data_IF_204550668496
#
_entry.id   IF_204550668496
#
_cell.length_a   1.000
_cell.length_b   1.000
_cell.length_c   1.000
_cell.angle_alpha   90.00
_cell.angle_beta   90.00
_cell.angle_gamma   90.00
#
_symmetry.space_group_name_H-M   'P 1'
#
loop_
_entity.id
_entity.type
_entity.pdbx_description
1 polymer ?
#
# COMPACT_ATOMS: atom_id res chain seq x y z
N UNK A 1 -16.79 38.53 -29.50
CA UNK A 1 -16.33 36.66 -29.41
C UNK A 1 -15.01 36.51 -28.27
N UNK A 2 -14.17 37.44 -28.18
CA UNK A 2 -12.98 37.04 -27.59
C UNK A 2 -13.03 36.86 -25.66
N UNK A 3 -14.48 37.60 -25.31
CA UNK A 3 -14.54 37.52 -24.10
C UNK A 3 -15.18 36.70 -23.45
N UNK A 4 -16.17 35.77 -24.70
CA UNK A 4 -16.65 34.94 -24.38
C UNK A 4 -15.72 33.30 -24.43
N UNK A 5 -14.75 33.57 -24.71
CA UNK A 5 -13.73 32.72 -24.69
C UNK A 5 -12.96 32.59 -23.77
N UNK A 6 -13.16 33.85 -23.46
CA UNK A 6 -12.03 34.17 -21.97
C UNK A 6 -12.77 33.75 -20.85
N UNK A 7 -14.02 34.36 -20.64
CA UNK A 7 -14.57 33.58 -19.72
C UNK A 7 -14.93 31.98 -19.44
N UNK A 8 -15.07 31.24 -20.50
CA UNK A 8 -15.16 29.60 -20.31
C UNK A 8 -13.48 28.79 -20.22
N UNK A 9 -12.79 30.01 -20.46
CA UNK A 9 -11.39 29.40 -20.58
C UNK A 9 -11.06 29.48 -18.52
N UNK A 10 -11.75 30.35 -18.43
CA UNK A 10 -11.69 30.99 -16.34
C UNK A 10 -12.47 29.91 -15.59
N UNK A 11 -13.63 29.84 -16.29
CA UNK A 11 -14.69 28.58 -15.83
C UNK A 11 -13.93 27.36 -15.31
N UNK A 12 -13.00 26.69 -16.14
CA UNK A 12 -12.80 25.92 -16.80
C UNK A 12 -11.56 25.29 -15.75
N UNK A 13 -10.36 26.70 -15.66
CA UNK A 13 -9.26 26.58 -14.86
C UNK A 13 -10.14 26.81 -13.39
N UNK A 14 -10.67 27.53 -12.87
CA UNK A 14 -11.55 27.35 -11.76
C UNK A 14 -12.17 26.10 -10.99
N UNK A 15 -12.69 25.50 -12.16
CA UNK A 15 -13.00 24.21 -11.59
C UNK A 15 -11.84 23.11 -11.24
N UNK A 16 -10.91 23.36 -12.19
CA UNK A 16 -9.76 22.58 -12.05
C UNK A 16 -8.97 22.54 -11.25
N UNK A 17 -8.90 24.13 -10.44
CA UNK A 17 -8.18 24.32 -9.33
C UNK A 17 -8.83 24.02 -7.92
N UNK A 18 -10.43 23.91 -8.19
CA UNK A 18 -11.28 23.28 -7.02
C UNK A 18 -10.90 22.32 -7.15
N UNK A 19 -11.02 20.91 -7.85
CA UNK A 19 -11.28 19.91 -7.81
C UNK A 19 -9.61 19.34 -7.38
N UNK A 20 -8.18 19.99 -8.05
CA UNK A 20 -6.74 19.75 -7.53
C UNK A 20 -7.00 20.02 -5.98
N UNK A 21 -7.56 21.51 -5.18
CA UNK A 21 -7.52 21.99 -4.16
C UNK A 21 -8.70 20.73 -3.24
N UNK A 22 -9.43 20.10 -3.47
CA UNK A 22 -10.33 19.11 -3.09
C UNK A 22 -9.30 17.55 -2.84
N UNK A 23 -8.70 17.18 -3.90
CA UNK A 23 -7.87 16.06 -3.70
C UNK A 23 -6.65 16.31 -2.76
N UNK A 24 -5.92 17.09 -3.08
CA UNK A 24 -5.11 17.89 -2.03
C UNK A 24 -5.33 17.26 -0.69
N UNK A 25 -6.50 18.57 -0.10
CA UNK A 25 -7.55 18.58 0.95
C UNK A 25 -7.85 16.88 1.57
N UNK A 26 -8.12 16.38 0.76
CA UNK A 26 -8.66 15.06 1.37
C UNK A 26 -7.56 13.90 1.35
N UNK A 27 -6.72 14.27 0.24
CA UNK A 27 -5.12 13.48 1.09
C UNK A 27 -4.66 13.55 1.74
N UNK A 28 -4.32 14.83 2.43
CA UNK A 28 -3.72 15.75 3.32
C UNK A 28 -5.03 14.90 4.93
N UNK A 29 -5.87 15.22 4.99
CA UNK A 29 -6.68 14.28 5.85
C UNK A 29 -6.95 13.16 5.91
N UNK A 30 -6.38 12.39 5.10
CA UNK A 30 -6.91 10.79 5.08
C UNK A 30 -5.26 10.16 5.88
N UNK A 31 -4.65 11.11 5.35
CA UNK A 31 -2.82 11.14 6.13
C UNK A 31 -2.75 11.39 7.02
N UNK A 32 -3.11 12.16 8.00
CA UNK A 32 -3.00 12.76 9.11
C UNK A 32 -4.13 11.98 10.00
N UNK A 33 -5.69 11.42 9.69
CA UNK A 33 -5.90 10.95 10.36
C UNK A 33 -5.37 9.12 10.41
N UNK A 34 -5.06 9.00 9.35
CA UNK A 34 -4.41 7.47 9.28
C UNK A 34 -2.91 7.47 10.12
N UNK A 35 -2.46 8.58 10.50
CA UNK A 35 -1.20 8.66 11.22
C UNK A 35 -1.74 9.09 13.12
N UNK A 36 -3.16 9.45 13.34
CA UNK A 36 -3.84 9.67 14.42
C UNK A 36 -3.52 7.94 14.49
N UNK A 37 -4.62 7.66 14.10
CA UNK A 37 -5.16 6.00 14.23
C UNK A 37 -3.66 4.71 14.23
N UNK A 38 -2.59 5.28 13.74
CA UNK A 38 -1.42 4.94 13.95
C UNK A 38 -0.64 4.94 15.57
N UNK A 39 -0.94 5.82 16.63
CA UNK A 39 -0.70 6.28 17.83
C UNK A 39 -0.34 4.55 18.49
N UNK A 40 -1.43 4.18 18.87
CA UNK A 40 -1.49 2.62 19.45
C UNK A 40 -0.47 1.90 18.55
N UNK A 41 0.30 1.91 18.82
CA UNK A 41 1.45 0.48 17.61
C UNK A 41 0.57 -0.67 16.94
N UNK A 42 -0.61 -1.14 17.81
CA UNK A 42 -1.21 -2.33 17.62
C UNK A 42 -2.60 -2.30 16.11
N UNK A 43 -2.79 -0.55 16.20
CA UNK A 43 -3.69 -0.09 15.31
C UNK A 43 -2.84 0.09 13.76
N UNK A 44 -1.93 0.02 13.76
CA UNK A 44 -0.99 0.90 12.40
C UNK A 44 -1.67 -0.19 11.08
N UNK A 45 -1.65 -1.80 11.63
CA UNK A 45 -2.25 -2.45 10.39
C UNK A 45 -3.74 -1.73 9.97
N UNK A 46 -4.71 -1.80 10.76
CA UNK A 46 -6.08 -1.81 10.58
C UNK A 46 -6.07 -0.04 10.03
N UNK A 47 -5.25 0.89 10.68
CA UNK A 47 -5.11 2.27 10.10
C UNK A 47 -4.58 1.95 8.30
N UNK A 48 -3.29 1.25 8.12
CA UNK A 48 -3.08 1.44 6.46
C UNK A 48 -3.92 0.78 5.58
N UNK A 49 -4.63 -0.63 6.70
CA UNK A 49 -6.03 -1.37 5.33
C UNK A 49 -7.14 -0.19 5.21
N UNK A 50 -7.44 0.68 6.44
CA UNK A 50 -8.71 1.56 6.19
C UNK A 50 -7.98 3.26 5.15
N UNK A 51 -6.96 3.65 5.15
CA UNK A 51 -6.26 4.08 4.67
C UNK A 51 -6.22 3.85 3.24
N UNK A 52 -5.98 2.22 2.53
CA UNK A 52 -5.48 2.19 0.94
C UNK A 52 -7.56 1.82 0.74
N UNK A 53 -8.30 1.61 1.66
CA UNK A 53 -9.66 2.01 1.09
C UNK A 53 -10.17 3.04 0.87
N UNK A 54 -10.39 3.55 1.82
CA UNK A 54 -10.44 5.06 1.25
C UNK A 54 -9.71 5.85 0.10
N UNK A 55 -8.25 5.61 0.19
CA UNK A 55 -7.95 6.24 -1.02
C UNK A 55 -8.48 5.50 -2.59
N UNK A 56 -8.39 4.29 -2.42
CA UNK A 56 -8.85 3.35 -3.57
C UNK A 56 -10.25 3.83 -3.74
N UNK A 57 -11.12 4.04 -3.00
CA UNK A 57 -12.49 4.23 -3.18
C UNK A 57 -12.52 5.80 -3.81
N UNK A 58 -11.34 6.74 -3.44
CA UNK A 58 -11.43 8.45 -3.75
C UNK A 58 -11.11 8.24 -4.85
N UNK A 59 -9.93 7.51 -5.27
CA UNK A 59 -8.95 7.51 -6.58
C UNK A 59 -10.08 7.16 -7.39
N UNK A 60 -10.23 5.93 -7.56
CA UNK A 60 -10.84 4.98 -8.50
C UNK A 60 -12.82 5.36 -8.70
N UNK A 61 -13.04 5.63 -7.26
CA UNK A 61 -14.74 5.78 -7.79
C UNK A 61 -15.39 7.10 -7.57
N UNK A 62 -14.00 8.04 -7.40
CA UNK A 62 -14.25 9.76 -6.95
C UNK A 62 -15.21 9.78 -5.62
N UNK A 63 -15.30 8.58 -4.94
CA UNK A 63 -15.94 9.07 -3.03
C UNK A 63 -15.85 10.42 -2.83
N UNK A 64 -16.88 10.77 -2.62
CA UNK A 64 -17.14 12.34 -2.10
C UNK A 64 -17.01 12.65 -0.44
N UNK A 65 -16.91 11.11 0.40
CA UNK A 65 -16.68 11.22 1.79
C UNK A 65 -15.77 9.88 2.19
N UNK A 66 -14.13 10.59 1.71
CA UNK A 66 -13.21 9.33 1.87
C UNK A 66 -12.51 9.33 3.52
N UNK A 67 -13.06 9.98 4.33
CA UNK A 67 -13.06 10.26 5.60
C UNK A 67 -14.10 8.66 6.23
N UNK A 68 -15.40 9.66 6.28
CA UNK A 68 -16.19 8.15 6.27
C UNK A 68 -15.87 6.77 5.84
N UNK A 69 -15.25 6.52 5.00
CA UNK A 69 -15.02 5.31 4.36
C UNK A 69 -14.11 5.04 5.30
N UNK A 70 -13.16 5.62 5.48
CA UNK A 70 -12.23 5.39 6.17
C UNK A 70 -12.45 4.66 7.51
N UNK A 71 -13.16 5.15 8.46
CA UNK A 71 -13.61 5.01 9.92
C UNK A 71 -14.64 3.49 9.86
N UNK A 72 -15.28 3.57 8.57
CA UNK A 72 -16.08 2.36 8.36
C UNK A 72 -15.03 1.39 7.75
N UNK A 73 -14.42 1.22 7.39
CA UNK A 73 -12.96 0.43 7.03
C UNK A 73 -12.32 0.14 7.75
N UNK A 74 -11.64 1.24 8.75
CA UNK A 74 -11.10 0.70 9.83
C UNK A 74 -11.98 -0.13 11.05
N UNK A 75 -12.78 -0.13 11.15
CA UNK A 75 -13.60 -0.75 11.87
C UNK A 75 -13.93 -2.30 11.81
N UNK A 76 -14.27 -2.57 9.93
CA UNK A 76 -14.39 -3.68 9.20
C UNK A 76 -13.23 -4.69 9.69
N UNK A 77 -11.96 -4.04 9.10
CA UNK A 77 -11.15 -4.58 8.60
C UNK A 77 -9.76 -4.92 10.47
N UNK A 78 -10.63 -4.36 11.15
CA UNK A 78 -9.23 -4.05 12.78
C UNK A 78 -9.01 -5.61 13.10
N UNK A 79 -9.54 -6.28 12.83
CA UNK A 79 -9.27 -7.93 13.19
C UNK A 79 -8.10 -8.03 12.85
N UNK A 80 -8.69 -8.52 11.54
CA UNK A 80 -7.43 -9.49 10.20
C UNK A 80 -6.47 -8.46 9.94
N UNK A 81 -6.84 -7.29 10.21
CA UNK A 81 -5.16 -6.05 9.60
C UNK A 81 -4.62 -6.37 10.96
N UNK A 82 -4.96 -6.24 12.43
CA UNK A 82 -4.54 -5.76 13.37
C UNK A 82 -3.35 -7.58 13.55
N UNK A 83 -4.16 -8.59 13.56
CA UNK A 83 -3.56 -10.28 13.20
C UNK A 83 -2.37 -9.97 12.03
N UNK A 84 -2.70 -9.96 11.28
CA UNK A 84 -1.43 -9.60 10.16
C UNK A 84 0.13 -8.50 10.68
N UNK A 85 -0.54 -7.49 10.89
CA UNK A 85 0.31 -6.39 11.40
C UNK A 85 1.58 -7.15 12.76
N UNK A 86 0.75 -7.80 13.53
CA UNK A 86 1.15 -7.98 14.47
C UNK A 86 2.54 -9.58 14.14
N UNK A 87 1.66 -10.32 13.34
CA UNK A 87 2.45 -11.74 12.83
C UNK A 87 4.07 -10.98 12.16
N UNK A 88 3.83 -9.47 11.42
CA UNK A 88 4.56 -8.93 10.62
C UNK A 88 5.67 -8.14 11.66
N UNK A 89 5.04 -7.50 12.48
CA UNK A 89 6.26 -7.13 13.58
C UNK A 89 6.89 -7.95 14.14
N UNK A 90 6.11 -8.92 14.59
CA UNK A 90 7.55 -10.36 15.41
C UNK A 90 7.82 -10.99 14.25
N UNK A 91 7.52 -11.29 13.24
CA UNK A 91 8.67 -11.55 12.18
C UNK A 91 9.90 -10.46 11.94
N UNK A 92 9.38 -9.14 11.96
CA UNK A 92 10.81 -8.58 11.72
C UNK A 92 11.37 -8.51 12.78
N UNK A 93 10.99 -8.59 14.35
CA UNK A 93 11.58 -8.51 15.23
C UNK A 93 12.37 -9.47 15.95
N UNK A 94 11.86 -10.58 15.73
CA UNK A 94 13.27 -12.04 15.40
C UNK A 94 14.16 -11.83 14.43
N UNK A 95 13.90 -11.48 13.06
CA UNK A 95 15.27 -11.13 11.92
C UNK A 95 15.84 -10.20 12.17
N UNK A 96 15.52 -9.15 13.18
CA UNK A 96 16.38 -8.30 13.41
C UNK A 96 17.54 -8.79 14.79
N UNK A 97 16.94 -9.27 15.31
CA UNK A 97 17.78 -10.07 16.63
C UNK A 97 18.39 -11.37 15.92
N UNK A 98 18.28 -11.86 15.04
CA UNK A 98 19.01 -12.85 14.17
C UNK A 98 20.43 -12.08 13.98
N UNK A 99 19.72 -11.19 12.88
CA UNK A 99 20.56 -10.24 12.06
C UNK A 99 21.62 -9.85 13.54
N UNK A 100 21.48 -9.05 14.58
CA UNK A 100 22.31 -8.83 15.81
C UNK A 100 23.22 -10.01 16.35
N UNK A 101 22.67 -10.68 16.18
CA UNK A 101 23.32 -12.23 16.69
C UNK A 101 24.52 -12.59 15.51
N UNK A 102 24.12 -12.14 14.15
CA UNK A 102 25.41 -12.52 13.31
C UNK A 102 26.40 -11.80 13.00
N UNK A 103 25.83 -10.23 13.18
CA UNK A 103 26.45 -8.88 13.03
C UNK A 103 27.88 -8.60 13.61
N UNK A 104 29.17 -8.78 12.92
CA UNK A 104 30.33 -9.06 13.49
C UNK A 104 31.45 -10.03 13.44
N UNK A 105 30.70 -11.31 12.93
CA UNK A 105 31.24 -12.90 12.51
C UNK A 105 31.77 -12.32 11.24
N UNK A 106 33.28 -13.02 11.49
CA UNK A 106 33.94 -12.78 10.04
C UNK A 106 34.04 -14.27 9.49
N UNK A 107 33.32 -15.31 10.02
CA UNK A 107 33.16 -16.74 9.28
C UNK A 107 31.85 -16.96 8.13
N UNK A 108 32.13 -17.34 6.96
CA UNK A 108 31.39 -17.81 6.01
C UNK A 108 30.79 -17.89 6.20
N UNK A 109 30.08 -18.57 7.61
CA UNK A 109 28.67 -18.81 8.59
C UNK A 109 27.92 -17.71 8.30
N UNK A 110 28.89 -16.74 8.82
CA UNK A 110 28.47 -15.32 9.36
C UNK A 110 27.27 -14.73 8.53
N UNK A 111 28.14 -14.80 7.35
CA UNK A 111 27.97 -14.08 6.07
C UNK A 111 26.90 -14.49 5.32
N UNK A 112 26.45 -16.40 5.28
CA UNK A 112 25.57 -16.29 4.71
C UNK A 112 24.60 -16.36 5.51
N UNK A 113 24.52 -16.49 6.61
CA UNK A 113 23.64 -16.00 7.82
C UNK A 113 22.59 -14.67 7.46
N UNK A 114 23.77 -13.88 7.49
CA UNK A 114 23.19 -12.35 7.33
C UNK A 114 22.93 -11.84 5.65
N UNK A 115 23.25 -12.77 4.75
CA UNK A 115 22.93 -12.38 3.51
C UNK A 115 21.45 -13.69 3.40
N UNK A 116 20.88 -14.67 3.81
CA UNK A 116 19.64 -15.14 4.46
C UNK A 116 18.51 -14.21 4.91
N UNK A 117 19.35 -14.03 5.90
CA UNK A 117 18.21 -12.99 6.84
C UNK A 117 18.09 -11.32 5.77
N UNK A 118 18.48 -11.34 5.44
CA UNK A 118 18.55 -10.04 4.12
C UNK A 118 17.61 -10.13 3.27
N UNK A 119 17.46 -11.46 2.43
CA UNK A 119 15.96 -12.28 1.66
C UNK A 119 15.34 -12.28 2.49
N UNK A 120 15.40 -12.67 3.18
CA UNK A 120 14.00 -12.91 4.34
C UNK A 120 13.38 -11.46 4.23
N UNK A 121 14.19 -11.23 4.99
CA UNK A 121 13.45 -9.55 5.09
C UNK A 121 13.06 -8.69 3.75
N UNK A 122 13.87 -8.51 2.66
CA UNK A 122 13.17 -8.05 0.89
C UNK A 122 11.81 -9.02 1.31
N UNK A 123 11.96 -10.39 1.25
CA UNK A 123 10.45 -10.99 0.97
C UNK A 123 9.10 -10.25 1.51
N UNK A 124 9.14 -9.97 3.05
CA UNK A 124 8.36 -9.40 4.13
C UNK A 124 8.44 -8.14 3.67
N UNK A 125 9.10 -7.31 3.27
CA UNK A 125 8.57 -5.84 2.90
C UNK A 125 7.53 -6.52 1.64
N UNK A 126 8.36 -6.34 0.14
CA UNK A 126 7.73 -7.04 -0.95
C UNK A 126 6.66 -7.44 -0.76
N UNK A 127 6.15 -8.18 0.36
CA UNK A 127 4.88 -8.95 0.85
C UNK A 127 3.46 -7.68 1.59
N UNK A 128 4.58 -6.63 2.70
CA UNK A 128 3.65 -6.46 3.55
C UNK A 128 3.00 -4.25 2.59
N UNK A 129 3.97 -3.96 0.97
CA UNK A 129 3.12 -3.30 0.49
C UNK A 129 2.32 -4.03 0.04
N UNK A 130 1.57 -5.27 -0.23
CA UNK A 130 0.53 -5.73 -0.93
C UNK A 130 -0.53 -6.29 0.07
N UNK A 131 0.20 -6.56 1.12
CA UNK A 131 -0.98 -7.07 2.40
C UNK A 131 -2.23 -6.52 2.67
N UNK A 132 -1.73 -5.48 2.84
CA UNK A 132 -3.11 -4.48 3.66
C UNK A 132 -4.10 -3.45 2.20
N UNK A 133 -3.27 -3.90 1.27
CA UNK A 133 -3.97 -3.57 -0.12
C UNK A 133 -5.28 -4.85 -0.40
N UNK A 134 -4.47 -5.99 -0.12
CA UNK A 134 -5.33 -7.33 -0.58
C UNK A 134 -6.35 -7.37 0.54
N UNK A 135 -6.20 -7.27 1.62
CA UNK A 135 -7.41 -6.63 2.82
C UNK A 135 -8.50 -5.91 2.48
N UNK A 136 -7.86 -4.22 1.84
CA UNK A 136 -9.13 -3.62 1.77
C UNK A 136 -9.86 -3.95 0.59
N UNK A 137 -9.54 -4.50 -0.21
CA UNK A 137 -10.24 -4.69 -1.46
C UNK A 137 -10.93 -6.39 -1.23
N UNK A 138 -10.97 -6.62 -0.05
CA UNK A 138 -11.85 -7.95 0.23
C UNK A 138 -11.31 -9.08 -0.58
N UNK A 139 -10.35 -9.37 -0.81
CA UNK A 139 -9.77 -10.26 -1.66
C UNK A 139 -9.49 -11.83 -0.55
N UNK A 140 -9.15 -11.58 0.85
CA UNK A 140 -8.98 -12.62 1.58
C UNK A 140 -9.76 -12.43 3.00
N UNK A 141 -10.13 -13.63 3.08
CA UNK A 141 -11.45 -14.11 4.85
C UNK A 141 -10.23 -14.01 5.66
N UNK A 142 -9.36 -14.67 5.74
CA UNK A 142 -8.17 -14.86 6.41
C UNK A 142 -6.95 -14.57 6.60
N UNK A 143 -6.22 -14.24 7.42
CA UNK A 143 -4.80 -13.63 7.83
C UNK A 143 -3.45 -14.19 6.63
N UNK A 144 -3.79 -15.70 6.88
CA UNK A 144 -2.98 -16.37 5.92
C UNK A 144 -2.85 -16.44 4.52
N UNK A 145 -4.36 -16.42 4.17
CA UNK A 145 -4.94 -16.18 3.15
C UNK A 145 -4.89 -14.71 2.61
N UNK A 146 -3.94 -13.42 3.70
CA UNK A 146 -4.25 -12.32 2.73
C UNK A 146 -2.24 -12.46 2.68
N UNK A 147 -1.53 -13.08 3.59
CA UNK A 147 -0.34 -13.19 3.57
C UNK A 147 -0.11 -13.69 1.44
N UNK A 148 -0.53 -15.40 1.46
CA UNK A 148 -0.57 -15.73 0.04
C UNK A 148 -0.91 -15.18 -0.80
N UNK A 149 -2.15 -14.57 -0.94
CA UNK A 149 -2.17 -13.44 -1.87
C UNK A 149 -1.56 -12.33 -2.44
N UNK A 150 -0.98 -11.79 -1.02
CA UNK A 150 -0.07 -10.84 -1.31
C UNK A 150 1.39 -10.74 -1.66
N UNK A 151 1.67 -12.00 -1.43
CA UNK A 151 2.91 -12.48 -1.68
C UNK A 151 2.23 -13.12 -3.53
N UNK A 152 1.76 -13.46 -3.82
CA UNK A 152 1.11 -13.88 -5.41
C UNK A 152 1.10 -12.59 -6.09
N UNK A 153 0.34 -11.64 -5.97
CA UNK A 153 -0.25 -10.51 -6.13
C UNK A 153 1.49 -10.09 -6.54
N UNK A 154 2.69 -9.68 -5.41
CA UNK A 154 3.91 -9.10 -5.92
C UNK A 154 4.65 -9.87 -6.64
N UNK A 155 4.82 -11.33 -6.74
CA UNK A 155 5.93 -11.82 -7.53
C UNK A 155 4.97 -12.05 -8.54
N UNK A 156 3.70 -11.69 -9.00
CA UNK A 156 3.34 -11.76 -10.53
C UNK A 156 3.60 -10.57 -11.13
N UNK A 157 3.23 -9.64 -10.22
CA UNK A 157 3.36 -7.96 -10.79
C UNK A 157 4.57 -7.55 -10.48
N UNK A 158 5.68 -7.78 -10.60
CA UNK A 158 6.92 -7.47 -10.04
C UNK A 158 7.65 -5.81 -10.25
N UNK A 159 7.24 -5.71 -11.48
CA UNK A 159 7.82 -4.44 -12.11
C UNK A 159 6.95 -3.48 -11.55
N UNK A 160 5.98 -4.24 -11.08
CA UNK A 160 5.01 -2.24 -10.59
C UNK A 160 4.88 -2.91 -9.04
N UNK A 161 5.47 -3.59 -8.75
CA UNK A 161 5.66 -3.89 -6.63
C UNK A 161 7.02 -3.04 -6.59
N UNK A 162 8.13 -3.18 -7.64
CA UNK A 162 9.10 -2.55 -7.41
C UNK A 162 8.71 -0.76 -7.64
N UNK A 163 7.99 -0.25 -8.65
CA UNK A 163 7.27 0.49 -8.36
C UNK A 163 7.00 0.99 -7.40
N UNK A 164 6.13 0.60 -6.55
CA UNK A 164 5.56 0.75 -5.37
C UNK A 164 6.13 1.10 -3.88
N UNK A 165 7.68 0.06 -4.19
CA UNK A 165 8.46 0.08 -3.33
C UNK A 165 9.45 1.19 -3.72
N UNK A 166 9.71 1.79 -4.31
CA UNK A 166 10.48 3.33 -4.78
C UNK A 166 9.72 4.10 -4.27
N UNK A 167 8.02 4.23 -4.44
CA UNK A 167 7.21 5.60 -4.03
C UNK A 167 7.51 5.14 -2.62
N UNK A 168 7.37 4.11 -1.89
CA UNK A 168 6.96 3.75 -0.15
C UNK A 168 8.46 4.26 0.18
N UNK A 169 9.70 4.03 -0.47
CA UNK A 169 10.51 4.25 0.22
C UNK A 169 11.56 5.77 -0.49
N UNK A 170 11.06 6.26 -1.76
CA UNK A 170 11.65 7.74 -2.06
C UNK A 170 10.80 8.84 -1.70
N UNK A 171 9.64 8.80 -1.44
CA UNK A 171 8.99 10.30 -1.27
C UNK A 171 9.42 9.96 0.66
N UNK A 172 9.31 9.03 1.22
CA UNK A 172 9.83 9.60 2.64
C UNK A 172 11.27 10.04 2.98
N UNK A 173 12.29 9.29 1.80
CA UNK A 173 13.32 9.83 2.18
C UNK A 173 13.99 11.31 1.54
N UNK A 174 12.48 11.67 0.45
CA UNK A 174 13.11 13.07 -0.50
C UNK A 174 11.91 13.68 0.95
N UNK A 175 11.15 13.94 1.18
CA UNK A 175 10.73 14.21 2.37
C UNK A 175 11.05 14.99 3.87
N UNK A 176 11.82 13.89 4.25
CA UNK A 176 13.24 14.22 5.55
C UNK A 176 14.24 15.07 4.77
N UNK A 177 14.61 15.07 3.56
CA UNK A 177 15.66 15.90 2.94
C UNK A 177 15.21 17.60 2.65
N UNK A 178 13.80 17.76 1.99
CA UNK A 178 13.51 18.46 2.22
C UNK A 178 12.70 19.48 3.19
N UNK A 179 11.67 19.15 3.92
CA UNK A 179 11.30 19.62 5.06
C UNK A 179 10.34 18.70 5.76
N UNK A 180 11.14 18.22 7.10
CA UNK A 180 10.26 17.21 8.33
C UNK A 180 8.97 17.31 8.31
N UNK A 181 8.30 18.52 8.41
CA UNK A 181 7.28 18.75 8.71
C UNK A 181 6.19 17.88 7.74
N UNK A 182 6.51 17.83 6.56
CA UNK A 182 5.99 16.82 5.27
C UNK A 182 5.75 15.35 6.17
N UNK A 183 5.82 14.98 6.67
CA UNK A 183 6.10 13.87 7.45
C UNK A 183 4.68 13.72 8.14
N UNK A 184 3.67 14.43 8.17
CA UNK A 184 2.56 14.55 8.89
C UNK A 184 1.42 14.16 7.33
N UNK A 185 1.60 14.44 6.30
CA UNK A 185 0.67 13.87 5.19
C UNK A 185 1.51 13.00 4.32
N UNK A 186 2.69 12.75 4.80
CA UNK A 186 3.09 11.41 4.23
C UNK A 186 2.33 10.07 4.02
N UNK A 187 1.54 9.56 4.34
CA UNK A 187 1.01 8.14 4.65
C UNK A 187 -0.44 8.63 3.62
N UNK A 188 -0.88 9.52 3.36
CA UNK A 188 -1.85 10.24 2.46
C UNK A 188 -1.51 9.95 1.18
N UNK A 189 0.00 10.38 1.05
CA UNK A 189 0.21 10.77 -0.55
C UNK A 189 1.04 9.49 -0.77
N UNK A 190 1.55 8.63 -0.29
CA UNK A 190 2.08 7.38 -0.37
C UNK A 190 0.65 6.54 -1.00
N UNK A 191 -0.04 7.15 0.29
CA UNK A 191 -1.45 5.86 -0.63
C UNK A 191 -2.01 6.24 -1.47
N UNK A 192 -2.09 7.71 -1.97
CA UNK A 192 -2.12 8.58 -3.23
C UNK A 192 -1.31 7.81 -4.81
N UNK A 193 -0.31 8.20 -4.19
CA UNK A 193 0.58 7.58 -5.89
C UNK A 193 0.45 5.92 -5.34
N UNK A 194 0.53 5.70 -4.41
CA UNK A 194 0.47 3.97 -4.91
C UNK A 194 -0.82 3.66 -5.50
N UNK A 195 -2.26 4.11 -5.13
CA UNK A 195 -3.32 3.94 -6.24
C UNK A 195 -3.56 4.14 -7.90
N UNK A 196 -2.33 5.05 -8.39
CA UNK A 196 -2.53 5.36 -9.86
C UNK A 196 -1.04 3.95 -10.72
N UNK A 197 -0.81 3.09 -9.35
CA UNK A 197 -0.39 1.91 -9.67
C UNK A 197 -1.10 0.76 -9.75
N UNK A 198 -1.61 0.42 -8.25
CA UNK A 198 -2.64 -0.40 -7.86
C UNK A 198 -3.45 -1.37 -8.78
N UNK A 199 -4.29 -0.41 -9.19
CA UNK A 199 -5.85 -0.39 -10.25
C UNK A 199 -5.03 -1.62 -11.80
N UNK A 200 -3.80 -0.99 -12.19
CA UNK A 200 -3.43 -1.90 -13.05
C UNK A 200 -2.78 -2.81 -13.01
N UNK A 201 -2.00 -3.54 -11.44
CA UNK A 201 -1.32 -4.44 -11.24
C UNK A 201 -2.61 -5.92 -10.93
N UNK A 202 -3.22 -5.31 -10.00
CA UNK A 202 -5.17 -6.08 -10.04
C UNK A 202 -5.38 -6.60 -10.73
N UNK A 203 -5.75 -5.83 -11.95
CA UNK A 203 -6.22 -5.78 -13.40
C UNK A 203 -5.37 -7.06 -14.06
N UNK A 204 -4.10 -6.91 -13.96
CA UNK A 204 -3.06 -7.68 -14.29
C UNK A 204 -3.08 -9.18 -13.84
N UNK A 205 -2.88 -8.79 -12.41
CA UNK A 205 -3.26 -10.14 -11.85
C UNK A 205 -4.33 -11.20 -12.28
N UNK A 206 -5.48 -10.82 -12.13
CA UNK A 206 -6.82 -10.94 -12.46
C UNK A 206 -6.68 -11.71 -13.91
N UNK A 207 -6.16 -11.42 -14.52
CA UNK A 207 -6.20 -11.81 -16.07
C UNK A 207 -4.98 -12.78 -16.25
N UNK A 208 -4.17 -12.87 -15.88
CA UNK A 208 -3.09 -13.78 -15.07
C UNK A 208 -4.02 -15.13 -14.73
N UNK A 209 -4.66 -14.60 -13.86
CA UNK A 209 -5.04 -15.92 -12.99
C UNK A 209 -6.44 -16.63 -13.64
N UNK A 210 -7.15 -15.79 -14.13
CA UNK A 210 -7.92 -16.16 -15.28
C UNK A 210 -7.71 -17.52 -16.81
N UNK A 211 -6.56 -16.36 -17.12
CA UNK A 211 -5.80 -17.62 -17.77
C UNK A 211 -5.32 -18.90 -17.58
N UNK A 212 -4.97 -19.06 -16.75
CA UNK A 212 -3.96 -20.25 -16.13
C UNK A 212 -5.35 -20.93 -15.41
N UNK A 213 -6.64 -20.44 -14.93
CA UNK A 213 -7.34 -21.49 -14.72
C UNK A 213 -8.13 -22.31 -16.05
N UNK A 214 -8.43 -21.49 -17.13
CA UNK A 214 -8.76 -21.89 -18.37
C UNK A 214 -8.02 -22.72 -18.99
N UNK A 215 -6.78 -22.96 -18.54
CA UNK A 215 -5.49 -23.45 -19.37
C UNK A 215 -5.56 -25.08 -18.58
N UNK A 216 -5.56 -24.75 -16.86
CA UNK A 216 -5.88 -25.70 -16.25
C UNK A 216 -7.17 -26.96 -16.72
N UNK A 217 -8.24 -26.34 -16.72
CA UNK A 217 -9.14 -26.86 -17.23
C UNK A 217 -9.26 -27.62 -18.74
N UNK A 218 -8.66 -27.16 -19.75
CA UNK A 218 -8.38 -27.37 -20.51
C UNK A 218 -7.72 -28.98 -20.73
N UNK A 219 -6.33 -28.68 -19.69
CA UNK A 219 -5.61 -29.93 -19.63
C UNK A 219 -6.59 -31.56 -18.75
N UNK A 220 -7.49 -31.07 -18.01
CA UNK A 220 -8.31 -32.19 -17.36
C UNK A 220 -9.37 -32.84 -18.36
N UNK A 221 -9.32 -31.96 -19.68
CA UNK A 221 -10.75 -32.47 -20.37
C UNK A 221 -9.74 -33.52 -21.52
N UNK A 222 -8.53 -33.81 -21.54
CA UNK A 222 -8.04 -34.39 -22.78
C UNK A 222 -7.14 -35.36 -21.98
#
# INVERSE_FOLDING_TARGET
MKSLNDMDNRDKFEGFLERLAGRLTNTVLLGFFSLLFCVPVVTVGASLTALHDAMGQYVVYEEEKPLKVFLNSFRKYFKISTVVWLVHALAFAVLILDYLYYKGGDKTIDILGQTGIFVLMSVLVFEMLMVFVVISQDMAESPWGAFRKALNISFTCLLETLELLVINIGIPLLSILVFPGFLLVLPGVIAYASWQIIPRMLKKYKFKRGNAEYQRERRKKQ
#
